data_IF_854823958739
#
_entry.id   IF_854823958739
#
_cell.length_a   1.000
_cell.length_b   1.000
_cell.length_c   1.000
_cell.angle_alpha   90.00
_cell.angle_beta   90.00
_cell.angle_gamma   90.00
#
_symmetry.space_group_name_H-M   'P 1'
#
loop_
_entity.id
_entity.type
_entity.pdbx_description
1 polymer ?
#
# COMPACT_ATOMS: atom_id res chain seq x y z
N UNK A 1 -1.67 2.94 8.28
CA UNK A 1 -2.14 3.09 7.37
C UNK A 1 -1.13 2.43 5.97
N UNK A 2 0.19 2.82 6.48
CA UNK A 2 0.91 2.25 5.65
C UNK A 2 0.33 0.56 5.04
N UNK A 3 0.78 0.16 6.42
CA UNK A 3 0.81 -1.06 6.64
C UNK A 3 -0.30 -2.15 6.15
N UNK A 4 -1.61 -0.97 5.94
CA UNK A 4 -2.73 -2.06 5.57
C UNK A 4 -2.66 -1.39 4.52
N UNK A 5 -2.41 -0.74 3.68
CA UNK A 5 -2.47 -0.36 2.51
C UNK A 5 -1.60 -1.85 1.72
N UNK A 6 -0.18 -1.61 1.85
CA UNK A 6 0.91 -2.61 1.22
C UNK A 6 0.03 -3.83 1.85
N UNK A 7 -0.74 -4.22 2.96
CA UNK A 7 -1.20 -5.73 3.16
C UNK A 7 -2.29 -6.05 1.85
N UNK A 8 -2.90 -4.47 1.50
CA UNK A 8 -4.20 -4.94 0.80
C UNK A 8 -3.30 -4.87 -0.64
N UNK A 9 -2.78 -4.62 -0.73
CA UNK A 9 -2.18 -3.81 -2.32
C UNK A 9 -1.34 -5.13 -3.01
N UNK A 10 -1.09 -5.57 -2.00
CA UNK A 10 0.10 -7.01 -2.54
C UNK A 10 -0.41 -8.37 -1.88
N UNK A 11 -1.71 -8.84 -1.51
CA UNK A 11 -2.79 -9.74 -0.49
C UNK A 11 -1.59 -10.63 0.53
N UNK A 12 -0.71 -9.88 1.14
CA UNK A 12 -0.01 -10.22 2.22
C UNK A 12 -1.07 -10.81 3.12
N UNK A 13 -0.78 -11.80 3.94
CA UNK A 13 -1.43 -12.58 4.92
C UNK A 13 -2.50 -13.06 4.23
N UNK A 14 -2.27 -13.66 3.13
CA UNK A 14 -3.40 -14.60 2.69
C UNK A 14 -4.88 -14.14 2.10
N UNK A 15 -4.75 -12.48 2.49
CA UNK A 15 -5.52 -11.27 1.46
C UNK A 15 -5.54 -11.60 -0.20
N UNK A 16 -6.64 -10.78 -0.62
CA UNK A 16 -6.59 -10.99 -2.28
C UNK A 16 -5.74 -9.31 -2.76
N UNK A 17 -5.24 -9.88 -3.69
CA UNK A 17 -4.61 -8.34 -3.94
C UNK A 17 -5.74 -7.57 -4.28
N UNK A 18 -5.57 -5.88 -4.55
CA UNK A 18 -6.41 -4.96 -4.51
C UNK A 18 -5.52 -4.06 -5.16
N UNK A 19 -6.40 -3.26 -6.10
CA UNK A 19 -5.52 -2.09 -7.31
C UNK A 19 -6.01 -1.10 -5.74
N UNK A 20 -5.41 0.27 -6.51
CA UNK A 20 -5.28 1.24 -5.78
C UNK A 20 -6.68 1.90 -5.89
N UNK A 21 -7.17 1.99 -6.70
CA UNK A 21 -8.64 2.52 -7.03
C UNK A 21 -9.17 1.30 -5.84
N UNK A 22 -9.61 0.30 -5.90
CA UNK A 22 -10.31 -0.87 -4.69
C UNK A 22 -9.98 -0.22 -3.00
N UNK A 23 -8.55 -0.14 -3.38
CA UNK A 23 -8.19 0.38 -1.80
C UNK A 23 -8.81 1.89 -1.16
N UNK A 24 -8.46 2.59 -2.58
CA UNK A 24 -8.91 3.49 -1.68
C UNK A 24 -10.85 3.93 -1.66
N UNK A 25 -11.09 2.78 -2.49
CA UNK A 25 -12.84 3.19 -2.39
C UNK A 25 -13.06 2.29 -0.93
N UNK A 26 -12.43 1.71 -0.20
CA UNK A 26 -12.74 0.58 0.79
C UNK A 26 -12.41 1.33 1.79
N UNK A 27 -11.03 2.11 1.87
CA UNK A 27 -10.70 3.29 2.86
C UNK A 27 -11.36 4.63 2.79
N UNK A 28 -12.25 4.84 1.84
CA UNK A 28 -12.96 6.03 1.64
C UNK A 28 -11.94 7.31 2.00
N UNK A 29 -10.93 7.36 1.12
CA UNK A 29 -9.42 7.94 0.80
C UNK A 29 -9.52 8.13 -0.88
N UNK A 30 -8.34 9.43 -1.41
CA UNK A 30 -8.22 9.55 -2.66
C UNK A 30 -7.22 8.36 -3.04
N UNK A 31 -7.14 7.86 -4.54
CA UNK A 31 -6.35 7.35 -5.21
C UNK A 31 -5.08 7.94 -5.09
N UNK A 32 -4.96 9.05 -5.28
CA UNK A 32 -3.76 9.64 -5.40
C UNK A 32 -3.01 9.83 -3.84
N UNK A 33 -3.86 9.44 -2.75
CA UNK A 33 -3.28 9.48 -1.49
C UNK A 33 -2.95 8.03 -1.40
N UNK A 34 -3.34 6.82 -1.86
CA UNK A 34 -3.13 5.71 -1.72
C UNK A 34 -1.73 5.46 -2.29
N UNK A 35 -1.60 5.84 -3.59
CA UNK A 35 0.04 6.00 -4.76
C UNK A 35 0.94 6.58 -3.59
N UNK A 36 0.49 7.79 -3.19
CA UNK A 36 1.88 8.45 -2.06
C UNK A 36 1.93 7.35 -1.11
N UNK A 37 1.22 7.18 -0.47
CA UNK A 37 1.67 6.15 1.04
C UNK A 37 2.27 4.94 0.26
N UNK A 38 1.69 4.56 -0.74
CA UNK A 38 2.37 2.92 -1.63
C UNK A 38 4.15 3.37 -1.36
N UNK A 39 4.12 4.61 -2.10
CA UNK A 39 6.19 4.82 -2.53
C UNK A 39 6.73 5.46 -1.28
N UNK A 40 6.03 5.70 -0.55
CA UNK A 40 6.16 6.02 1.09
C UNK A 40 6.93 4.99 1.50
N UNK A 41 5.52 3.92 1.17
CA UNK A 41 6.41 2.17 2.45
C UNK A 41 7.27 1.26 1.53
N UNK A 42 7.38 1.32 0.18
CA UNK A 42 8.17 0.77 -0.78
C UNK A 42 9.83 1.35 -0.44
N UNK A 43 9.53 2.87 -0.36
CA UNK A 43 10.97 3.68 -0.52
C UNK A 43 11.93 3.30 1.10
N UNK A 44 10.90 3.04 2.34
CA UNK A 44 11.24 3.05 3.81
C UNK A 44 11.80 1.63 3.25
N UNK A 45 11.74 0.31 2.89
CA UNK A 45 11.30 -0.81 2.64
C UNK A 45 12.92 -1.11 1.97
N UNK A 46 13.23 -0.40 0.53
CA UNK A 46 14.46 -0.05 0.14
C UNK A 46 15.32 0.72 0.73
N UNK A 47 15.25 1.23 1.98
CA UNK A 47 16.36 2.05 2.41
C UNK A 47 16.52 0.95 3.75
N UNK A 48 15.90 0.11 4.11
CA UNK A 48 16.01 -0.79 4.62
C UNK A 48 17.10 -2.16 4.59
N UNK A 49 16.89 -1.91 2.91
CA UNK A 49 17.33 -3.50 2.52
C UNK A 49 18.93 -3.27 1.71
N UNK A 50 18.72 -1.70 1.64
CA UNK A 50 20.35 -1.03 1.25
C UNK A 50 21.11 -1.36 2.66
N UNK A 51 20.72 -1.56 3.86
CA UNK A 51 21.49 -1.25 4.88
C UNK A 51 22.43 -3.15 5.46
#
# INVERSE_FOLDING_TARGET
REKEIITMRYGLGGTKELTQNEIAKKLKISRSYVSRIEKAALSKLRNKLEE
#
